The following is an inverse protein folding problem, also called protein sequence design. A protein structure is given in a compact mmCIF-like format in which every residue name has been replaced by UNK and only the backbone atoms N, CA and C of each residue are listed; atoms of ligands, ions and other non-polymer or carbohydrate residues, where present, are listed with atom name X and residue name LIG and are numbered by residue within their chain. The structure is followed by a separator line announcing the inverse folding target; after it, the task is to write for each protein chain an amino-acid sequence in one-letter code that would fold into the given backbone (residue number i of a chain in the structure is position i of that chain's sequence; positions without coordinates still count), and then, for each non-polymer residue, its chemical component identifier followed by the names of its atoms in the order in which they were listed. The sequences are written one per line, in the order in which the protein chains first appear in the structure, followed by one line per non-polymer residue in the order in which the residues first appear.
data_IF_954548326296
#
_entry.id   IF_954548326296
#
_cell.length_a   1.000
_cell.length_b   1.000
_cell.length_c   1.000
_cell.angle_alpha   90.00
_cell.angle_beta   90.00
_cell.angle_gamma   90.00
#
_symmetry.space_group_name_H-M   'P 1'
#
loop_
_entity.id
_entity.type
_entity.pdbx_description
1 polymer ?
#
# COMPACT_ATOMS: atom_id res chain seq x y z
N UNK A 1 -27.90 -6.36 2.12
CA UNK A 1 -29.05 -7.43 2.21
C UNK A 1 -27.80 -8.51 2.60
N UNK A 2 -26.44 -8.79 1.68
CA UNK A 2 -26.43 -9.99 2.02
C UNK A 2 -25.84 -9.75 3.17
N UNK A 3 -25.08 -9.31 4.08
CA UNK A 3 -23.98 -9.46 5.41
C UNK A 3 -25.24 -9.64 6.59
N UNK A 4 -26.20 -8.96 6.18
CA UNK A 4 -27.69 -9.14 6.97
C UNK A 4 -28.11 -10.45 7.08
N UNK A 5 -28.28 -11.38 6.14
CA UNK A 5 -28.70 -12.91 5.89
C UNK A 5 -27.47 -13.92 6.29
N UNK A 6 -26.37 -13.09 6.36
CA UNK A 6 -25.15 -14.25 6.67
C UNK A 6 -25.14 -14.12 8.30
N UNK A 7 -25.61 -12.79 8.82
CA UNK A 7 -25.74 -12.35 10.36
C UNK A 7 -27.05 -13.71 10.84
N UNK A 8 -27.97 -13.73 9.89
CA UNK A 8 -29.01 -14.31 10.16
C UNK A 8 -28.50 -16.10 10.45
N UNK A 9 -27.70 -16.72 9.90
CA UNK A 9 -27.97 -17.96 8.83
C UNK A 9 -26.73 -18.48 9.77
N UNK A 10 -25.41 -17.77 9.84
CA UNK A 10 -24.24 -18.27 10.63
C UNK A 10 -24.08 -18.17 12.22
N UNK A 11 -23.35 -19.08 12.59
CA UNK A 11 -23.24 -19.65 14.16
C UNK A 11 -22.93 -17.81 14.77
N UNK A 12 -23.62 -17.15 15.84
CA UNK A 12 -22.92 -16.26 16.14
C UNK A 12 -21.35 -16.20 17.02
N UNK A 13 -20.59 -17.38 16.77
CA UNK A 13 -19.34 -17.16 16.98
C UNK A 13 -18.62 -16.63 15.73
N UNK A 14 -19.26 -16.81 14.91
CA UNK A 14 -18.64 -16.94 12.79
C UNK A 14 -18.15 -15.32 12.92
N UNK A 15 -16.99 -15.14 12.71
CA UNK A 15 -16.15 -13.85 12.16
C UNK A 15 -16.75 -13.79 10.65
N UNK A 16 -17.71 -12.32 10.38
CA UNK A 16 -17.97 -12.17 8.76
C UNK A 16 -16.99 -11.32 8.12
N UNK A 17 -16.75 -11.10 7.57
CA UNK A 17 -15.24 -10.83 6.44
C UNK A 17 -15.61 -10.04 4.89
N UNK A 18 -15.23 -8.83 4.55
CA UNK A 18 -16.05 -8.18 3.36
C UNK A 18 -14.40 -8.55 2.04
N UNK A 19 -14.31 -8.93 0.86
CA UNK A 19 -13.11 -8.55 0.05
C UNK A 19 -13.39 -7.16 -0.54
N UNK A 20 -14.06 -6.29 -0.17
CA UNK A 20 -14.22 -5.18 -0.87
C UNK A 20 -13.31 -4.28 -0.76
N UNK A 21 -12.72 -4.06 -2.20
CA UNK A 21 -12.17 -2.47 -2.56
C UNK A 21 -11.98 -1.39 -2.28
N UNK A 22 -13.46 -1.29 -1.96
CA UNK A 22 -14.10 0.41 -2.07
C UNK A 22 -14.88 0.40 -1.45
N UNK A 23 -15.85 -0.36 -0.83
CA UNK A 23 -16.84 -0.09 0.17
C UNK A 23 -16.56 0.24 1.50
N UNK A 24 -16.62 1.16 2.37
CA UNK A 24 -16.27 1.39 3.96
C UNK A 24 -16.72 -0.22 4.94
N UNK A 25 -15.57 -0.39 5.24
CA UNK A 25 -15.82 -1.71 6.51
C UNK A 25 -16.50 -1.36 7.86
N UNK A 26 -16.47 0.19 8.40
CA UNK A 26 -17.18 0.12 9.02
C UNK A 26 -19.09 -0.10 8.80
N UNK A 27 -19.28 0.97 7.41
CA UNK A 27 -20.54 0.53 7.20
C UNK A 27 -20.99 -0.74 6.78
N UNK A 28 -20.57 -1.56 6.74
CA UNK A 28 -20.32 -2.85 6.44
C UNK A 28 -20.77 -3.62 7.49
N UNK A 29 -20.07 -3.52 8.48
CA UNK A 29 -20.14 -3.84 10.18
C UNK A 29 -21.43 -3.60 10.56
N UNK A 30 -21.86 -2.40 10.54
CA UNK A 30 -22.87 -1.76 11.18
C UNK A 30 -24.41 -2.42 10.79
N UNK A 31 -24.14 -2.97 9.40
CA UNK A 31 -25.64 -3.68 8.70
C UNK A 31 -25.18 -5.21 9.47
N UNK A 32 -25.01 -6.02 10.21
CA UNK A 32 -24.73 -6.69 10.87
C UNK A 32 -25.19 -6.75 12.13
N UNK A 33 -25.72 -7.69 12.93
CA UNK A 33 -25.86 -7.67 14.52
C UNK A 33 -24.77 -8.48 15.13
N UNK A 34 -23.47 -8.63 14.57
CA UNK A 34 -21.99 -8.50 14.93
C UNK A 34 -21.07 -7.75 14.90
N UNK A 35 -21.13 -6.75 15.10
CA UNK A 35 -20.46 -5.31 14.43
C UNK A 35 -18.64 -5.90 15.13
N UNK A 36 -18.46 -6.45 16.10
CA UNK A 36 -17.34 -6.86 16.74
C UNK A 36 -16.52 -7.82 16.29
N UNK A 37 -17.30 -8.85 15.74
CA UNK A 37 -16.83 -10.12 14.34
C UNK A 37 -16.65 -9.73 13.30
N UNK A 38 -16.57 -8.39 12.63
CA UNK A 38 -16.70 -8.22 10.80
C UNK A 38 -14.97 -7.60 10.68
N UNK A 39 -14.75 -7.59 9.78
CA UNK A 39 -13.52 -7.32 9.38
C UNK A 39 -13.61 -6.95 7.84
N UNK A 40 -12.36 -6.07 6.98
CA UNK A 40 -12.50 -6.40 5.77
C UNK A 40 -11.21 -7.14 5.40
N UNK A 41 -10.93 -8.22 4.63
CA UNK A 41 -10.46 -9.01 3.95
C UNK A 41 -9.62 -8.82 2.81
N UNK A 42 -9.24 -7.74 2.38
CA UNK A 42 -8.75 -7.51 0.83
C UNK A 42 -7.71 -8.37 0.17
N UNK A 43 -7.89 -9.00 -0.60
CA UNK A 43 -6.70 -10.12 -1.55
C UNK A 43 -6.57 -9.42 -2.73
N UNK A 44 -5.37 -9.35 -3.15
CA UNK A 44 -4.52 -9.27 -4.63
C UNK A 44 -4.90 -10.05 -5.30
N UNK A 45 -5.09 -9.20 -6.59
CA UNK A 45 -4.69 -10.49 -7.59
C UNK A 45 -3.18 -11.26 -8.21
N UNK A 46 -3.49 -12.24 -7.88
CA UNK A 46 -4.23 -13.34 -8.25
C UNK A 46 -4.42 -13.55 -6.33
N UNK A 47 -5.57 -14.48 -5.83
CA UNK A 47 -5.53 -14.56 -4.24
C UNK A 47 -4.66 -15.57 -4.21
N UNK A 48 -4.57 -16.35 -5.18
CA UNK A 48 -3.74 -17.98 -4.41
C UNK A 48 -2.17 -17.90 -4.97
N UNK A 49 -1.51 -16.56 -5.35
CA UNK A 49 -0.44 -16.45 -5.76
C UNK A 49 0.16 -15.48 -5.14
N UNK A 50 -0.52 -14.16 -4.99
CA UNK A 50 -0.20 -13.20 -3.78
C UNK A 50 -0.39 -13.24 -2.92
N UNK A 51 0.51 -13.05 -1.79
CA UNK A 51 1.05 -13.39 -0.45
C UNK A 51 0.12 -11.91 0.35
N UNK A 52 0.12 -11.01 -0.13
CA UNK A 52 -0.64 -9.89 0.64
C UNK A 52 -1.88 -10.16 0.83
N UNK A 53 -2.00 -9.35 1.60
CA UNK A 53 -3.66 -9.32 2.15
C UNK A 53 -3.81 -8.24 3.41
N UNK A 54 -4.52 -7.20 3.01
CA UNK A 54 -5.08 -6.52 3.68
C UNK A 54 -5.80 -6.37 4.75
N UNK A 55 -5.68 -6.37 6.44
CA UNK A 55 -6.65 -6.85 7.12
C UNK A 55 -7.39 -5.14 7.71
N UNK A 56 -8.74 -4.77 7.52
CA UNK A 56 -9.47 -3.99 7.52
C UNK A 56 -10.41 -3.74 8.89
N UNK A 57 -9.76 -3.72 10.37
CA UNK A 57 -10.93 -3.68 11.14
C UNK A 57 -12.15 -2.37 11.10
N UNK A 58 -13.28 -3.07 11.52
CA UNK A 58 -13.98 -1.94 11.53
C UNK A 58 -13.22 -1.23 12.93
N UNK A 59 -14.14 0.19 12.90
CA UNK A 59 -13.91 0.76 14.82
C UNK A 59 -14.29 -0.08 15.87
N UNK A 60 -15.66 -0.70 15.58
CA UNK A 60 -15.99 -1.78 16.81
C UNK A 60 -15.40 -3.33 16.52
N UNK A 61 -14.58 -3.83 15.55
CA UNK A 61 -14.12 -5.17 15.34
C UNK A 61 -13.47 -5.21 16.88
N UNK A 62 -13.52 -6.62 17.41
CA UNK A 62 -12.85 -6.74 18.60
C UNK A 62 -11.63 -7.29 18.40
N UNK A 63 -10.55 -6.45 19.36
CA UNK A 63 -9.57 -7.31 18.98
C UNK A 63 -9.03 -8.74 19.55
N UNK A 64 -9.89 -9.68 20.00
CA UNK A 64 -10.18 -11.12 19.37
C UNK A 64 -10.46 -11.43 18.32
N UNK A 65 -11.53 -10.87 18.04
CA UNK A 65 -11.88 -11.16 16.49
C UNK A 65 -10.16 -10.80 15.39
N UNK A 66 -10.09 -9.48 15.89
CA UNK A 66 -8.90 -9.03 14.85
C UNK A 66 -7.69 -10.35 14.85
N UNK A 67 -7.06 -10.53 16.32
CA UNK A 67 -5.67 -11.74 16.28
C UNK A 67 -6.46 -13.07 15.81
N UNK A 68 -7.53 -13.45 15.92
CA UNK A 68 -8.07 -14.53 15.35
C UNK A 68 -7.70 -14.21 13.63
N UNK A 69 -8.16 -13.76 12.86
CA UNK A 69 -8.19 -13.21 11.29
C UNK A 69 -6.70 -13.02 10.90
N UNK A 70 -6.07 -12.39 11.71
CA UNK A 70 -4.80 -12.03 11.51
C UNK A 70 -4.07 -13.52 11.59
N UNK A 71 -3.77 -14.34 12.59
CA UNK A 71 -3.25 -15.28 12.78
C UNK A 71 -3.55 -16.76 11.62
N UNK A 72 -5.16 -16.41 11.26
CA UNK A 72 -5.67 -17.47 10.12
C UNK A 72 -4.85 -16.94 8.73
N UNK A 73 -4.97 -16.01 8.87
CA UNK A 73 -4.48 -15.23 7.70
C UNK A 73 -2.80 -15.82 7.39
N UNK A 74 -1.80 -15.38 8.50
CA UNK A 74 -0.63 -15.96 8.54
C UNK A 74 -0.44 -17.53 8.31
N UNK A 75 -1.60 -18.39 9.08
CA UNK A 75 -0.92 -19.79 8.65
C UNK A 75 -1.72 -19.76 7.26
N UNK A 76 -2.17 -19.62 6.60
CA UNK A 76 -2.47 -19.57 4.78
C UNK A 76 -1.08 -18.87 4.09
N UNK A 77 -0.10 -18.63 5.03
CA UNK A 77 1.22 -18.49 4.65
C UNK A 77 0.97 -16.75 3.60
N UNK A 78 -0.14 -15.93 4.48
CA UNK A 78 -0.03 -14.87 3.61
C UNK A 78 0.66 -13.70 4.64
N UNK A 79 1.02 -12.42 4.07
CA UNK A 79 2.02 -11.54 4.36
C UNK A 79 0.72 -10.30 4.85
N UNK A 80 0.69 -9.99 6.00
CA UNK A 80 -0.61 -9.11 6.36
C UNK A 80 -0.23 -7.83 6.36
N UNK A 81 -0.51 -6.90 6.15
CA UNK A 81 -0.85 -5.32 6.57
C UNK A 81 -2.21 -5.46 7.52
N UNK A 82 -2.38 -4.28 8.53
CA UNK A 82 -3.60 -3.87 9.28
C UNK A 82 -4.02 -2.75 8.76
N UNK A 83 -4.29 -1.84 8.56
CA UNK A 83 -4.87 -0.54 8.14
C UNK A 83 -6.36 -0.24 8.72
N UNK A 84 -6.05 0.98 8.87
CA UNK A 84 -7.52 1.34 8.86
C UNK A 84 -8.68 1.52 7.72
N UNK A 85 -9.77 1.45 7.80
CA UNK A 85 -11.11 1.94 6.81
C UNK A 85 -10.99 3.02 6.19
N UNK A 86 -9.94 3.50 5.18
CA UNK A 86 -9.82 4.65 4.65
C UNK A 86 -10.16 3.99 2.90
N UNK A 87 -10.66 5.33 2.06
CA UNK A 87 -10.83 5.34 0.96
C UNK A 87 -9.21 4.64 0.49
N UNK A 88 -9.02 3.05 -0.93
CA UNK A 88 -8.13 2.79 -1.06
C UNK A 88 -6.86 2.06 -0.42
N UNK A 89 -7.69 2.15 1.04
CA UNK A 89 -6.74 1.24 2.23
C UNK A 89 -5.15 1.73 1.82
N UNK A 90 -4.31 0.60 2.01
CA UNK A 90 -2.97 1.24 1.71
C UNK A 90 -2.71 0.98 0.29
N UNK A 91 -2.47 -0.22 -0.42
CA UNK A 91 -1.85 -0.19 -1.81
C UNK A 91 -2.73 0.22 -2.89
N UNK A 92 -3.86 0.26 -2.57
CA UNK A 92 -4.49 0.93 -3.73
C UNK A 92 -4.67 2.65 -3.88
N UNK A 93 -4.30 2.96 -2.50
CA UNK A 93 -4.24 4.95 -2.34
C UNK A 93 -3.18 5.12 -3.15
N UNK A 94 -1.86 4.81 -3.32
CA UNK A 94 -0.77 5.16 -4.07
C UNK A 94 -1.01 4.62 -5.52
N UNK A 95 -1.10 3.36 -5.54
CA UNK A 95 -0.98 2.43 -6.55
C UNK A 95 -2.32 2.82 -7.63
N UNK A 96 -3.48 3.06 -7.60
CA UNK A 96 -4.41 3.66 -8.49
C UNK A 96 -4.16 5.10 -9.13
N UNK A 97 -3.94 5.96 -8.10
CA UNK A 97 -3.55 7.10 -9.61
C UNK A 97 -1.99 7.83 -10.15
N UNK A 98 -1.28 6.34 -9.70
CA UNK A 98 0.15 6.19 -10.51
C UNK A 98 -0.37 5.80 -11.71
N UNK A 99 -1.21 4.67 -11.50
CA UNK A 99 -1.86 4.22 -12.91
C UNK A 99 -2.62 5.31 -14.25
N UNK A 100 -3.40 6.33 -13.27
CA UNK A 100 -4.11 7.46 -13.44
C UNK A 100 -2.78 8.65 -14.35
N UNK A 101 -2.01 8.57 -13.54
CA UNK A 101 -0.67 9.70 -13.81
C UNK A 101 0.04 9.23 -15.32
N UNK A 102 -0.08 7.98 -15.03
CA UNK A 102 0.83 7.43 -16.49
C UNK A 102 -0.03 7.66 -18.08
N UNK A 103 -1.70 7.56 -17.69
CA UNK A 103 -2.80 8.20 -18.23
C UNK A 103 -2.85 9.07 -19.17
N UNK A 104 -2.44 10.35 -18.03
CA UNK A 104 -2.32 11.98 -18.21
C UNK A 104 -1.56 11.92 -19.06
N UNK A 105 0.30 11.47 -18.35
CA UNK A 105 1.25 11.79 -19.32
C UNK A 105 0.95 11.25 -20.59
N UNK A 106 0.65 9.98 -21.22
CA UNK A 106 0.13 9.67 -22.39
C UNK A 106 -1.01 10.79 -23.31
N UNK A 107 -1.58 11.53 -22.09
CA UNK A 107 -2.91 11.93 -23.08
C UNK A 107 -2.18 13.63 -23.17
N UNK A 108 -1.14 13.74 -22.63
CA UNK A 108 -0.42 14.98 -22.32
C UNK A 108 0.53 14.99 -23.63
N UNK A 109 0.57 14.02 -24.30
CA UNK A 109 2.01 13.84 -25.40
C UNK A 109 3.12 13.86 -25.30
N UNK A 110 3.07 13.58 -23.62
CA UNK A 110 4.99 13.91 -22.79
C UNK A 110 5.65 12.25 -23.54
N UNK A 111 4.85 11.18 -23.95
CA UNK A 111 5.60 10.27 -24.24
C UNK A 111 4.51 9.26 -24.77
N UNK A 112 5.15 7.97 -25.70
CA UNK A 112 4.40 7.00 -26.29
C UNK A 112 4.09 5.93 -24.92
N UNK A 113 3.11 4.97 -25.04
CA UNK A 113 2.54 4.01 -23.87
C UNK A 113 3.37 3.38 -23.80
N UNK A 114 4.43 2.66 -24.44
CA UNK A 114 5.59 1.84 -24.31
C UNK A 114 6.99 3.06 -23.60
N UNK A 115 7.12 4.12 -24.15
CA UNK A 115 8.39 4.86 -23.50
C UNK A 115 7.92 4.86 -21.91
N UNK A 116 6.62 5.49 -21.95
CA UNK A 116 6.07 5.49 -20.34
C UNK A 116 6.43 4.25 -19.72
N UNK A 117 5.90 3.35 -19.90
CA UNK A 117 5.47 1.65 -19.31
C UNK A 117 7.54 1.56 -19.32
N UNK A 118 8.08 1.73 -20.01
CA UNK A 118 9.81 1.61 -19.83
C UNK A 118 10.45 2.11 -18.84
N UNK A 119 10.23 4.25 -18.56
CA UNK A 119 10.77 4.68 -18.10
C UNK A 119 10.01 3.88 -16.48
N UNK A 120 8.75 3.78 -16.41
CA UNK A 120 8.50 3.20 -15.23
C UNK A 120 9.32 2.06 -14.66
N UNK A 121 9.40 0.78 -15.50
CA UNK A 121 9.79 -0.35 -15.09
C UNK A 121 11.40 0.38 -14.63
N UNK A 122 12.03 0.56 -15.28
CA UNK A 122 13.30 1.10 -14.82
C UNK A 122 13.19 1.45 -13.46
N UNK A 123 12.70 2.79 -13.11
CA UNK A 123 12.39 4.12 -11.84
C UNK A 123 12.01 2.80 -11.25
N UNK A 124 11.04 2.42 -10.69
CA UNK A 124 10.70 1.68 -9.77
C UNK A 124 11.43 0.25 -9.82
N UNK A 125 11.71 -0.12 -10.77
CA UNK A 125 12.55 -1.82 -10.74
C UNK A 125 11.09 -2.84 -11.13
N UNK A 126 10.44 -2.72 -11.38
CA UNK A 126 8.95 -3.78 -11.90
C UNK A 126 9.22 -4.13 -12.89
N UNK A 127 8.21 -5.38 -13.71
CA UNK A 127 8.67 -6.11 -14.32
C UNK A 127 7.49 -5.76 -15.37
N UNK A 128 6.60 -4.30 -15.16
CA UNK A 128 5.79 -4.40 -15.83
C UNK A 128 4.95 -2.94 -15.72
N UNK A 129 4.92 -2.40 -17.10
CA UNK A 129 4.98 -0.91 -16.38
C UNK A 129 3.04 -1.02 -16.37
N UNK A 130 2.72 0.55 -16.18
CA UNK A 130 1.72 1.03 -16.34
C UNK A 130 0.44 0.13 -17.23
N UNK A 131 0.67 0.54 -18.71
CA UNK A 131 -0.14 0.41 -19.41
C UNK A 131 -0.46 -1.28 -19.68
N UNK A 132 0.76 -1.82 -19.61
CA UNK A 132 1.04 -3.54 -19.68
C UNK A 132 0.22 -3.70 -18.21
N UNK A 133 0.17 -3.58 -17.73
CA UNK A 133 -0.58 -3.63 -16.07
C UNK A 133 -2.27 -3.57 -16.16
N UNK A 134 -2.55 -2.11 -17.02
CA UNK A 134 -4.02 -2.05 -16.81
C UNK A 134 -4.74 -3.22 -18.01
N UNK A 135 -3.78 -3.64 -18.83
CA UNK A 135 -3.72 -4.03 -19.87
C UNK A 135 -4.26 -5.74 -19.19
N UNK A 136 -3.24 -6.64 -18.68
CA UNK A 136 -3.16 -7.33 -18.05
C UNK A 136 -4.76 -7.44 -16.64
N UNK A 137 -5.44 -6.33 -16.38
CA UNK A 137 -6.29 -6.69 -14.81
C UNK A 137 -7.38 -5.98 -15.69
N UNK A 138 -7.31 -5.00 -17.25
CA UNK A 138 -8.34 -4.58 -17.65
C UNK A 138 -8.64 -3.35 -17.05
N UNK A 139 -8.70 -2.24 -17.68
CA UNK A 139 -8.93 -0.57 -18.31
C UNK A 139 -9.99 -0.40 -17.46
N UNK A 140 -11.14 -0.77 -17.36
CA UNK A 140 -12.38 -0.67 -16.92
C UNK A 140 -12.36 -0.71 -15.30
N UNK A 141 -11.44 -1.62 -14.34
CA UNK A 141 -10.97 -1.51 -13.14
C UNK A 141 -10.31 -0.02 -13.20
N UNK A 142 -9.11 -0.01 -13.57
CA UNK A 142 -8.55 1.23 -13.45
C UNK A 142 -9.37 2.07 -13.17
N UNK A 143 -10.11 2.38 -14.27
CA UNK A 143 -11.39 3.42 -14.48
C UNK A 143 -12.11 3.58 -13.24
N UNK A 144 -12.66 2.89 -12.90
CA UNK A 144 -13.79 2.90 -11.47
C UNK A 144 -12.94 2.89 -10.36
N UNK A 145 -11.44 2.64 -10.29
CA UNK A 145 -10.95 2.83 -9.05
C UNK A 145 -10.68 4.20 -8.85
N UNK A 146 -9.89 4.50 -10.16
CA UNK A 146 -9.46 6.26 -10.26
C UNK A 146 -10.54 7.40 -9.95
N UNK A 147 -11.78 7.15 -10.41
CA UNK A 147 -13.17 8.01 -10.21
C UNK A 147 -13.58 7.36 -8.77
N UNK A 148 -13.52 6.53 -8.17
CA UNK A 148 -14.09 6.62 -6.76
C UNK A 148 -13.07 7.29 -6.10
N UNK A 149 -11.53 7.21 -5.98
CA UNK A 149 -11.06 7.55 -5.49
C UNK A 149 -10.57 9.39 -5.64
N UNK A 150 -11.05 9.65 -6.57
CA UNK A 150 -11.24 11.06 -6.76
C UNK A 150 -11.97 11.59 -6.22
N UNK A 151 -13.53 11.19 -5.88
CA UNK A 151 -14.58 11.66 -5.30
C UNK A 151 -14.65 11.13 -4.09
N UNK A 152 -14.06 10.23 -3.00
CA UNK A 152 -13.94 9.98 -1.88
C UNK A 152 -12.89 10.73 -1.24
N UNK A 153 -11.69 11.27 -1.52
CA UNK A 153 -10.62 12.01 -1.51
C UNK A 153 -10.39 13.56 -1.88
N UNK A 154 -11.73 13.93 -2.67
CA UNK A 154 -11.79 15.31 -3.23
C UNK A 154 -10.49 15.83 -3.65
N UNK A 155 -10.37 14.80 -4.93
CA UNK A 155 -8.92 14.98 -5.19
C UNK A 155 -9.14 15.25 -6.76
N UNK A 156 -9.55 16.22 -7.49
CA UNK A 156 -9.58 16.10 -8.67
C UNK A 156 -8.51 15.05 -10.11
N UNK A 157 -7.26 15.43 -9.55
CA UNK A 157 -6.46 14.97 -9.96
C UNK A 157 -6.37 13.16 -10.14
N UNK A 158 -7.25 13.10 -9.67
CA UNK A 158 -7.39 11.12 -9.56
C UNK A 158 -8.71 11.19 -10.34
N UNK A 159 -9.16 11.76 -10.72
CA UNK A 159 -10.00 11.61 -11.71
C UNK A 159 -9.55 10.87 -13.24
N UNK A 160 -10.33 10.01 -13.87
CA UNK A 160 -10.04 8.97 -14.55
C UNK A 160 -9.87 9.94 -15.91
N UNK A 161 -8.65 9.81 -16.54
CA UNK A 161 -8.23 10.33 -17.41
C UNK A 161 -8.93 10.33 -18.97
N UNK A 162 -9.04 11.58 -19.75
CA UNK A 162 -9.84 11.23 -20.93
C UNK A 162 -9.98 9.72 -21.65
N UNK A 163 -8.83 10.26 -22.11
CA UNK A 163 -8.03 8.72 -22.87
C UNK A 163 -8.50 7.74 -21.96
N UNK A 164 -8.20 7.26 -20.92
CA UNK A 164 -8.98 6.10 -20.18
C UNK A 164 -10.36 5.96 -20.12
N UNK A 165 -11.03 6.78 -20.48
CA UNK A 165 -12.14 6.81 -20.55
C UNK A 165 -12.67 6.15 -21.98
N UNK A 166 -12.19 6.68 -22.50
CA UNK A 166 -12.27 6.54 -24.12
C UNK A 166 -12.46 5.06 -24.65
N UNK A 167 -11.06 4.45 -23.59
CA UNK A 167 -10.61 3.24 -24.05
C UNK A 167 -11.20 2.22 -23.46
N UNK A 168 -12.03 2.36 -22.25
CA UNK A 168 -12.56 1.80 -21.76
C UNK A 168 -14.52 1.91 -22.30
N UNK A 169 -15.06 2.83 -22.79
CA UNK A 169 -15.97 3.14 -23.67
C UNK A 169 -15.75 2.32 -24.98
N UNK A 170 -14.90 2.13 -25.44
CA UNK A 170 -14.75 1.33 -26.92
C UNK A 170 -14.24 0.43 -26.72
N UNK A 171 -14.17 -0.44 -25.36
CA UNK A 171 -14.34 -1.59 -25.13
C UNK A 171 -12.39 -2.37 -25.49
N UNK A 172 -11.35 -0.86 -25.84
CA UNK A 172 -10.51 -1.17 -26.32
C UNK A 172 -9.33 -1.80 -25.08
N UNK A 173 -8.38 -2.28 -25.30
CA UNK A 173 -7.00 -2.22 -24.99
C UNK A 173 -6.01 -1.36 -25.16
N UNK A 174 -4.94 -1.01 -24.22
CA UNK A 174 -4.01 0.12 -25.21
C UNK A 174 -3.06 -0.60 -26.23
N UNK A 175 -2.69 0.14 -26.73
CA UNK A 175 -1.70 -0.20 -27.92
C UNK A 175 -0.61 0.30 -27.59
N UNK A 176 0.52 -0.44 -27.16
CA UNK A 176 1.62 -0.24 -26.33
C UNK A 176 2.56 -0.01 -27.33
N UNK A 177 2.71 -0.83 -28.30
CA UNK A 177 3.63 -1.11 -29.00
C UNK A 177 5.16 -0.87 -28.89
N UNK A 178 5.52 -1.00 -29.74
CA UNK A 178 7.39 -1.59 -29.86
C UNK A 178 8.18 -0.09 -29.41
N UNK A 179 7.75 1.04 -29.27
CA UNK A 179 9.27 1.98 -29.04
C UNK A 179 9.26 2.47 -28.03
N UNK A 180 9.88 2.16 -26.75
CA UNK A 180 10.29 2.59 -25.67
C UNK A 180 10.84 3.72 -25.85
N UNK A 181 11.84 4.31 -26.99
CA UNK A 181 12.58 5.41 -26.39
C UNK A 181 11.74 6.91 -26.23
N UNK A 182 12.36 7.77 -25.82
CA UNK A 182 11.69 8.99 -25.61
C UNK A 182 12.80 10.01 -25.19
N UNK A 183 13.04 11.32 -25.53
CA UNK A 183 14.55 12.15 -25.34
C UNK A 183 14.08 11.97 -23.49
N UNK A 184 15.42 12.76 -22.66
CA UNK A 184 16.41 12.58 -21.57
C UNK A 184 15.12 13.45 -20.80
N UNK A 185 14.38 14.49 -21.72
CA UNK A 185 13.42 15.67 -21.17
C UNK A 185 12.33 15.05 -20.42
N UNK A 186 11.69 14.28 -21.57
CA UNK A 186 10.44 13.65 -21.02
C UNK A 186 10.49 11.86 -20.30
N UNK A 187 11.66 11.53 -20.39
CA UNK A 187 12.02 10.44 -19.26
C UNK A 187 11.86 11.45 -17.66
N UNK A 188 12.92 12.33 -17.63
CA UNK A 188 12.91 13.06 -16.32
C UNK A 188 11.34 13.68 -16.19
N UNK A 189 10.52 13.68 -16.89
CA UNK A 189 8.86 14.46 -16.52
C UNK A 189 8.19 13.11 -15.81
N UNK A 190 8.58 12.20 -16.76
CA UNK A 190 7.61 10.65 -16.34
C UNK A 190 8.17 10.71 -15.32
N UNK A 191 9.55 10.34 -14.94
CA UNK A 191 9.85 9.78 -13.37
C UNK A 191 9.61 10.26 -12.74
N UNK A 192 9.34 12.31 -12.85
CA UNK A 192 9.37 12.70 -11.51
C UNK A 192 7.75 13.17 -11.31
N UNK A 193 6.98 12.42 -12.10
CA UNK A 193 6.05 12.65 -11.65
C UNK A 193 5.27 11.88 -11.47
N UNK A 194 5.51 10.42 -11.64
CA UNK A 194 5.16 8.86 -11.04
C UNK A 194 6.05 8.43 -9.73
N UNK A 195 6.98 9.18 -9.76
CA UNK A 195 7.67 8.92 -8.14
C UNK A 195 6.96 9.93 -6.93
N UNK A 196 6.97 11.22 -7.75
CA UNK A 196 6.18 12.53 -7.01
C UNK A 196 4.95 11.72 -6.18
N UNK A 197 4.12 11.08 -7.13
CA UNK A 197 2.36 10.71 -7.05
C UNK A 197 3.28 9.53 -5.84
N UNK A 198 3.86 8.98 -6.02
CA UNK A 198 3.92 7.84 -5.00
C UNK A 198 4.32 8.29 -3.94
N UNK A 199 5.66 9.14 -3.43
CA UNK A 199 5.84 9.67 -2.58
C UNK A 199 5.12 10.91 -1.48
N UNK A 200 4.19 11.18 -2.26
CA UNK A 200 3.33 12.49 -1.72
C UNK A 200 2.54 11.59 -1.43
N UNK A 201 1.50 10.50 -1.66
CA UNK A 201 0.42 10.04 -1.37
C UNK A 201 0.71 8.99 -0.19
N UNK A 202 2.01 8.30 -0.09
CA UNK A 202 2.43 7.06 0.77
C UNK A 202 2.87 7.76 1.61
N UNK A 203 3.50 8.98 1.65
CA UNK A 203 3.54 10.24 2.69
C UNK A 203 1.88 10.91 3.28
N UNK A 204 0.97 10.79 2.99
CA UNK A 204 0.05 10.53 3.28
C UNK A 204 -0.88 9.84 4.18
N UNK A 205 -0.66 8.57 3.60
CA UNK A 205 -0.88 7.68 3.99
C UNK A 205 -0.65 7.02 5.52
N UNK A 206 0.54 7.57 5.65
CA UNK A 206 1.15 7.69 7.18
C UNK A 206 1.13 8.66 8.10
N UNK A 207 1.02 10.02 7.42
CA UNK A 207 0.67 11.15 7.97
C UNK A 207 -1.29 10.58 8.94
N UNK A 208 -2.09 10.15 7.95
CA UNK A 208 -3.48 9.78 8.52
C UNK A 208 -3.27 8.87 9.12
N UNK A 209 -2.00 8.24 9.25
CA UNK A 209 -2.22 6.72 10.10
C UNK A 209 -2.98 5.52 9.80
N UNK A 210 -3.04 5.39 8.55
CA UNK A 210 -3.59 4.77 7.94
C UNK A 210 -2.64 3.00 8.33
N UNK A 211 -1.59 2.98 7.93
CA UNK A 211 -0.41 2.21 8.10
C UNK A 211 1.06 2.65 9.01
N UNK A 212 1.83 1.84 8.79
CA UNK A 212 2.92 2.20 9.41
C UNK A 212 4.12 2.76 7.45
N UNK A 213 5.20 3.04 7.76
CA UNK A 213 5.63 3.51 6.81
C UNK A 213 6.29 2.00 6.23
N UNK A 214 6.81 0.77 7.08
CA UNK A 214 7.11 0.04 6.91
C UNK A 214 5.92 -1.07 5.98
N UNK A 215 4.65 -0.91 6.24
CA UNK A 215 3.63 -2.10 5.44
C UNK A 215 3.51 -1.38 4.52
N UNK A 216 3.38 0.74 4.26
CA UNK A 216 3.46 0.56 2.69
C UNK A 216 4.08 -0.04 1.72
N UNK A 217 5.84 -0.11 2.12
CA UNK A 217 6.54 -0.86 1.43
C UNK A 217 6.53 -1.89 1.65
N UNK A 218 6.36 -2.74 2.51
CA UNK A 218 5.42 -4.00 2.55
C UNK A 218 4.29 -4.37 1.48
N UNK A 219 3.02 -3.71 1.21
CA UNK A 219 2.62 -3.58 0.23
C UNK A 219 2.89 -3.52 -1.20
N UNK A 220 3.89 -2.70 -1.51
CA UNK A 220 4.26 -2.75 -2.74
C UNK A 220 5.03 -3.61 -3.34
N UNK A 221 6.15 -3.95 -2.01
CA UNK A 221 6.99 -4.95 -2.47
C UNK A 221 6.20 -6.38 -2.70
N UNK A 222 4.81 -6.70 -1.72
CA UNK A 222 4.50 -7.94 -1.66
C UNK A 222 3.01 -7.59 -2.67
N UNK A 223 2.13 -6.74 -2.61
CA UNK A 223 1.18 -6.89 -3.63
C UNK A 223 1.20 -6.82 -4.64
N UNK A 224 2.67 -5.72 -5.16
CA UNK A 224 3.07 -5.61 -6.27
C UNK A 224 3.88 -6.09 -6.78
N UNK A 225 4.61 -6.72 -6.82
CA UNK A 225 5.73 -7.05 -6.61
C UNK A 225 7.06 -6.07 -7.19
N UNK A 226 6.65 -5.16 -6.40
CA UNK A 226 7.68 -4.41 -6.81
C UNK A 226 9.25 -4.63 -5.94
N UNK A 227 10.35 -4.02 -6.68
CA UNK A 227 11.84 -4.70 -5.74
C UNK A 227 11.80 -3.79 -4.61
N UNK A 228 11.43 -2.95 -4.37
CA UNK A 228 12.06 -1.95 -3.39
C UNK A 228 10.35 -1.28 -3.15
N UNK A 229 10.03 -0.65 -2.14
CA UNK A 229 9.02 -0.08 -1.34
C UNK A 229 8.98 1.37 -1.88
N UNK A 230 8.05 2.15 -1.46
CA UNK A 230 8.29 3.52 -2.06
C UNK A 230 9.47 4.38 -1.25
N UNK A 231 9.19 4.28 0.53
CA UNK A 231 10.32 4.77 0.84
C UNK A 231 11.40 4.18 1.02
N UNK A 232 11.84 2.69 0.48
CA UNK A 232 13.30 2.32 0.29
C UNK A 232 13.74 3.25 -1.04
N UNK A 233 12.71 3.18 -2.07
CA UNK A 233 12.59 4.15 -3.30
C UNK A 233 13.53 5.25 -3.11
N UNK A 234 12.31 6.07 -1.95
CA UNK A 234 12.82 8.09 -1.27
C UNK A 234 14.22 7.84 -1.13
N UNK A 235 15.13 6.49 0.01
CA UNK A 235 16.01 6.79 0.37
C UNK A 235 17.30 6.23 -0.72
N UNK A 236 17.37 5.60 -1.41
CA UNK A 236 17.57 5.15 -2.72
C UNK A 236 17.96 6.27 -3.46
N UNK A 237 17.30 7.21 -4.37
CA UNK A 237 17.12 8.32 -5.08
C UNK A 237 17.82 9.32 -4.05
N UNK A 238 17.83 9.16 -3.18
CA UNK A 238 18.39 10.30 -1.97
C UNK A 238 17.23 11.33 -1.80
N UNK A 239 17.20 11.44 0.06
CA UNK A 239 15.74 12.43 0.76
C UNK A 239 16.13 13.59 -0.38
N UNK A 240 16.39 14.92 -0.38
CA UNK A 240 16.10 15.72 -0.87
C UNK A 240 16.06 15.44 -2.42
N UNK A 241 16.16 14.74 -3.24
CA UNK A 241 15.24 14.65 -4.68
C UNK A 241 14.10 14.01 -4.38
N UNK A 242 13.93 12.99 -3.50
CA UNK A 242 12.25 12.06 -3.01
C UNK A 242 11.28 13.33 -2.93
N UNK A 243 11.93 14.27 -1.93
CA UNK A 243 11.17 15.71 -1.08
C UNK A 243 11.04 16.56 -2.25
N UNK A 244 12.01 16.81 -3.66
CA UNK A 244 11.24 17.89 -4.49
C UNK A 244 10.46 17.21 -5.46
N UNK A 245 10.54 15.89 -5.35
CA UNK A 245 9.73 15.21 -7.02
C UNK A 245 7.76 15.27 -5.98
N UNK A 246 8.07 14.95 -4.73
CA UNK A 246 6.90 14.63 -3.48
C UNK A 246 5.93 16.03 -3.61
N UNK A 247 7.00 17.05 -3.70
CA UNK A 247 6.55 18.69 -3.65
C UNK A 247 5.74 19.22 -5.04
N UNK A 248 6.55 18.48 -6.11
CA UNK A 248 5.92 19.38 -7.54
C UNK A 248 4.37 18.84 -7.62
N UNK A 249 4.95 17.23 -7.22
CA UNK A 249 3.59 16.50 -7.64
C UNK A 249 2.17 16.95 -6.91
N UNK A 250 2.54 17.23 -5.45
CA UNK A 250 1.67 17.85 -4.09
C UNK A 250 0.72 19.36 -4.89
N UNK A 251 2.11 20.15 -5.64
CA UNK A 251 1.56 21.33 -6.02
C UNK A 251 0.56 20.75 -7.09
N UNK A 252 1.20 19.94 -8.17
CA UNK A 252 0.46 19.52 -8.86
C UNK A 252 -0.73 19.00 -9.13
N UNK A 253 -1.26 18.46 -8.13
CA UNK A 253 -2.64 17.83 -7.43
C UNK A 253 -3.38 18.78 -6.41
N UNK A 254 -2.83 20.21 -6.15
CA UNK A 254 -3.34 20.73 -5.27
C UNK A 254 -3.70 20.53 -4.11
N UNK A 255 -2.61 19.30 -3.38
CA UNK A 255 -2.86 19.14 -1.84
C UNK A 255 -1.30 19.47 -1.54
N UNK A 256 -0.99 19.33 0.09
CA UNK A 256 -0.41 20.10 1.33
C UNK A 256 0.20 18.60 1.20
N UNK A 257 2.23 18.67 1.19
CA UNK A 257 2.36 17.98 1.04
C UNK A 257 2.83 17.41 2.93
N UNK A 258 2.71 16.74 3.82
CA UNK A 258 2.90 16.24 5.22
C UNK A 258 4.12 16.89 5.38
N UNK A 259 4.09 17.49 6.37
CA UNK A 259 4.94 18.39 6.80
C UNK A 259 6.38 17.66 7.48
N UNK A 260 6.13 16.39 7.63
CA UNK A 260 6.95 15.46 8.46
C UNK A 260 7.60 14.81 6.92
N UNK A 261 7.27 14.81 6.10
CA UNK A 261 8.30 14.57 4.57
C UNK A 261 8.72 15.35 4.14
N UNK A 262 8.07 16.55 3.91
CA UNK A 262 8.66 17.96 3.19
C UNK A 262 9.92 18.48 4.36
N UNK A 263 9.87 18.12 5.21
CA UNK A 263 11.04 18.51 6.29
C UNK A 263 12.30 17.31 6.66
N UNK A 264 12.27 16.94 5.84
CA UNK A 264 13.04 14.95 5.68
C UNK A 264 14.55 15.79 5.20
N UNK A 265 15.53 15.57 5.98
CA UNK A 265 16.99 16.00 5.34
C UNK A 265 17.76 14.33 5.29
N UNK A 266 17.36 13.48 6.49
CA UNK A 266 18.00 12.61 6.72
C UNK A 266 17.42 10.96 6.20
N UNK A 267 17.65 9.96 5.83
CA UNK A 267 17.68 8.85 5.02
C UNK A 267 16.28 8.32 6.11
N UNK A 268 15.34 7.86 5.66
CA UNK A 268 14.86 7.52 6.80
C UNK A 268 14.45 6.40 7.27
N UNK A 269 14.92 5.69 8.70
CA UNK A 269 15.11 4.36 9.88
C UNK A 269 13.36 3.37 9.79
N UNK A 270 13.78 1.96 8.75
CA UNK A 270 12.77 1.14 9.22
C UNK A 270 12.95 0.71 10.41
N UNK A 271 11.93 0.33 11.05
CA UNK A 271 12.06 -0.58 12.10
C UNK A 271 11.12 -2.01 11.68
N UNK A 272 12.40 -2.80 12.31
CA UNK A 272 12.19 -4.31 12.14
C UNK A 272 12.04 -4.97 13.03
N UNK A 273 11.91 -4.68 14.33
CA UNK A 273 11.80 -5.62 15.93
C UNK A 273 10.59 -4.90 16.46
N UNK A 274 9.75 -5.27 16.71
CA UNK A 274 9.24 -5.06 17.78
C UNK A 274 9.31 -5.25 19.04
N UNK A 275 9.08 -5.10 20.17
CA UNK A 275 9.34 -5.41 21.49
C UNK A 275 7.64 -5.04 22.43
N UNK A 276 7.53 -6.14 23.30
CA UNK A 276 6.34 -5.99 24.03
C UNK A 276 5.99 -7.03 25.18
N UNK A 277 5.74 -6.04 25.98
CA UNK A 277 6.11 -6.31 27.85
C UNK A 277 4.83 -6.64 28.30
N UNK A 278 4.95 -7.78 28.97
CA UNK A 278 3.59 -8.56 29.75
C UNK A 278 3.96 -9.02 30.74
N UNK A 279 4.18 -7.93 32.05
CA UNK A 279 4.48 -8.67 33.37
C UNK A 279 6.40 -8.89 33.52
N UNK A 280 6.36 -10.16 33.93
CA UNK A 280 7.99 -10.23 33.62
C UNK A 280 8.53 -11.09 32.61
N UNK A 281 7.78 -10.98 30.94
CA UNK A 281 7.70 -11.79 29.75
C UNK A 281 7.84 -10.59 29.11
N UNK A 282 9.11 -10.29 28.20
CA UNK A 282 9.61 -9.43 27.08
C UNK A 282 9.43 -10.45 25.76
N UNK A 283 8.53 -10.34 25.01
CA UNK A 283 8.63 -10.72 23.27
C UNK A 283 9.38 -9.55 22.17
N UNK A 284 10.47 -10.40 22.08
CA UNK A 284 11.13 -9.49 20.99
C UNK A 284 11.03 -9.92 19.80
N UNK A 285 10.45 -9.28 18.90
CA UNK A 285 9.53 -10.22 17.32
C UNK A 285 10.50 -9.50 16.35
N UNK A 286 10.76 -10.21 15.26
CA UNK A 286 11.88 -9.77 13.66
C UNK A 286 10.18 -9.54 13.28
N UNK A 287 9.71 -8.48 12.75
CA UNK A 287 8.73 -8.43 11.51
C UNK A 287 8.97 -7.86 10.41
N UNK A 288 9.24 -8.37 9.52
CA UNK A 288 10.15 -8.49 8.69
C UNK A 288 9.62 -9.84 7.39
N UNK A 289 8.37 -9.96 7.17
CA UNK A 289 7.65 -11.27 6.41
C UNK A 289 7.70 -11.24 5.59
N UNK A 290 7.63 -10.02 4.41
CA UNK A 290 8.17 -9.58 3.12
C UNK A 290 9.49 -10.50 2.69
N UNK A 291 10.62 -10.51 3.71
CA UNK A 291 11.85 -11.01 3.19
C UNK A 291 12.00 -12.34 4.02
N UNK A 292 10.91 -13.35 4.68
CA UNK A 292 10.36 -14.39 5.39
C UNK A 292 11.23 -14.17 6.81
N UNK A 293 11.12 -13.04 7.45
CA UNK A 293 11.71 -12.22 8.57
C UNK A 293 13.74 -12.54 8.77
N UNK A 294 14.00 -12.70 7.37
CA UNK A 294 15.19 -13.21 7.07
C UNK A 294 16.24 -11.49 7.87
N UNK A 295 17.88 -12.01 8.47
CA UNK A 295 18.27 -11.12 9.14
C UNK A 295 19.25 -10.42 8.13
N UNK A 296 19.36 -8.77 8.42
CA UNK A 296 19.90 -7.82 7.68
C UNK A 296 20.86 -7.00 8.79
N UNK A 297 21.57 -6.36 8.43
CA UNK A 297 22.67 -5.61 9.19
C UNK A 297 21.62 -4.80 10.35
N UNK A 298 20.45 -4.53 9.73
CA UNK A 298 19.53 -3.78 10.60
C UNK A 298 19.03 -4.32 11.32
N UNK A 299 18.59 -5.71 10.84
CA UNK A 299 17.85 -6.21 11.67
C UNK A 299 18.82 -6.99 13.19
N UNK A 300 19.88 -7.23 12.74
CA UNK A 300 20.56 -7.38 13.52
C UNK A 300 20.60 -5.95 14.66
N UNK A 301 21.49 -5.46 14.37
CA UNK A 301 21.68 -3.99 15.05
C UNK A 301 20.48 -3.94 15.94
N UNK A 302 18.95 -3.57 15.11
CA UNK A 302 17.67 -3.72 16.36
C UNK A 302 17.44 -4.58 17.09
N UNK A 303 17.79 -5.92 17.00
CA UNK A 303 18.01 -6.65 17.52
C UNK A 303 18.77 -6.94 19.06
N UNK A 304 19.71 -6.46 18.84
CA UNK A 304 21.09 -5.96 19.77
C UNK A 304 20.79 -4.45 20.74
N UNK A 305 19.88 -3.48 20.41
CA UNK A 305 19.65 -2.61 20.85
C UNK A 305 18.30 -2.91 22.12
N UNK A 306 17.46 -4.04 21.35
CA UNK A 306 16.07 -4.44 21.95
C UNK A 306 16.56 -5.39 23.13
N UNK A 307 18.06 -5.95 23.04
CA UNK A 307 18.11 -7.22 24.16
C UNK A 307 18.34 -6.60 24.95
N UNK A 308 19.64 -5.46 24.72
CA UNK A 308 20.76 -4.82 25.56
C UNK A 308 19.87 -4.05 26.60
N UNK A 309 18.79 -3.19 26.17
CA UNK A 309 17.21 -2.25 26.73
C UNK A 309 16.55 -3.52 27.70
N UNK A 310 16.41 -4.42 27.29
CA UNK A 310 15.75 -5.86 27.93
C UNK A 310 16.33 -6.07 28.96
N UNK A 311 17.89 -6.63 28.82
CA UNK A 311 18.52 -7.14 30.02
C UNK A 311 19.34 -6.38 30.80
N UNK A 312 18.90 -4.57 30.99
CA UNK A 312 19.39 -3.51 31.66
C UNK A 312 17.80 -3.69 32.96
N UNK A 313 16.44 -4.36 32.67
CA UNK A 313 15.33 -4.08 33.22
C UNK A 313 15.46 -5.32 34.47
N UNK A 314 15.48 -4.99 35.38
CA UNK A 314 15.24 -6.15 36.56
C UNK A 314 13.81 -6.35 36.80
N UNK A 315 13.42 -5.97 36.50
CA UNK A 315 11.80 -6.73 36.42
C UNK A 315 11.41 -7.59 35.09
N UNK A 316 12.19 -7.55 34.23
CA UNK A 316 11.91 -8.35 33.26
C UNK A 316 12.79 -10.28 33.45
N UNK A 317 12.05 -11.07 33.57
CA UNK A 317 12.71 -12.25 34.16
C UNK A 317 12.94 -13.37 32.52
N UNK A 318 11.92 -12.85 31.46
CA UNK A 318 12.17 -13.77 30.59
C UNK A 318 12.24 -12.96 29.38
N UNK A 319 13.10 -13.80 28.25
CA UNK A 319 12.92 -12.84 26.81
C UNK A 319 12.66 -13.63 26.14
N UNK A 320 11.71 -13.75 24.86
CA UNK A 320 11.12 -14.31 24.07
C UNK A 320 11.88 -13.56 22.60
N UNK A 321 12.21 -14.72 22.00
CA UNK A 321 12.59 -13.90 20.65
C UNK A 321 11.73 -15.03 19.47
N UNK A 322 10.70 -13.87 18.87
CA UNK A 322 9.62 -14.59 17.50
C UNK A 322 9.68 -14.03 16.03
N UNK A 323 9.58 -14.91 15.43
CA UNK A 323 9.61 -14.28 13.82
C UNK A 323 9.20 -14.65 12.59
#
# INVERSE_FOLDING_TARGET
AGFTTLDEVCDEHTILASNTSSLSVNALAEATGRPDRFVGLHFFYHPAKNRLIEIIPAETTSKQSLDAVEQYCKTMGKVVIICKDRPGFVVNRFFVPWLNEACLLLQEGVASAAAIDAVAEKAFRIGMGPFSLMNLTGPPIALHSTDYLAEQLHCPRYTGAANLRTMVEDGEMWDIGEDTQCSDEAAAIIRQRLMGQVFSVSAQIVEEEICSMEDVDRGAKVGLRWALGPFEIANRIGISEAVSMAQSYADLAEFDLPNWFAELTEPLEFNYVDTHVDGEVATVRINRPEAMNALNEVVVNQLGTALDSLNSREDIKTIVLDG
#
